data_IF_980627102028
#
_entry.id   IF_980627102028
#
_cell.length_a   1.000
_cell.length_b   1.000
_cell.length_c   1.000
_cell.angle_alpha   90.00
_cell.angle_beta   90.00
_cell.angle_gamma   90.00
#
_symmetry.space_group_name_H-M   'P 1'
#
loop_
_entity.id
_entity.type
_entity.pdbx_description
1 polymer ?
#
# COMPACT_ATOMS: atom_id res chain seq x y z
N UNK A 1 -9.32 16.94 27.75
CA UNK A 1 -8.88 16.80 26.27
C UNK A 1 -9.19 17.77 25.63
N UNK A 2 -7.93 18.05 24.62
CA UNK A 2 -8.19 18.95 23.64
C UNK A 2 -9.15 18.93 21.89
N UNK A 3 -8.43 17.52 22.01
CA UNK A 3 -9.25 17.20 20.60
C UNK A 3 -9.13 15.23 19.98
N UNK A 4 -10.38 15.30 19.50
CA UNK A 4 -10.35 13.78 19.21
C UNK A 4 -10.14 13.24 17.43
N UNK A 5 -10.20 12.11 17.33
CA UNK A 5 -9.80 12.01 15.96
C UNK A 5 -10.49 10.36 15.35
N UNK A 6 -10.74 10.28 14.72
CA UNK A 6 -11.39 8.68 14.20
C UNK A 6 -10.77 8.28 12.63
N UNK A 7 -11.17 6.89 12.54
CA UNK A 7 -10.61 5.95 11.54
C UNK A 7 -11.93 5.53 11.30
N UNK A 8 -11.95 5.43 9.43
CA UNK A 8 -12.96 4.25 8.75
C UNK A 8 -12.08 3.92 7.83
N UNK A 9 -12.46 2.82 7.53
CA UNK A 9 -12.36 2.21 6.26
C UNK A 9 -12.49 2.81 4.80
N UNK A 10 -11.65 2.97 4.31
CA UNK A 10 -11.91 3.43 2.78
C UNK A 10 -11.20 2.20 1.62
N UNK A 11 -11.47 2.53 0.51
CA UNK A 11 -10.93 1.38 -0.65
C UNK A 11 -10.20 1.96 -1.89
N UNK A 12 -9.36 2.96 -1.60
CA UNK A 12 -8.64 3.29 -2.70
C UNK A 12 -8.33 2.26 -3.72
N UNK A 13 -8.10 1.93 -5.02
CA UNK A 13 -7.38 1.38 -5.76
C UNK A 13 -5.55 1.80 -5.30
N UNK A 14 -5.17 0.62 -4.51
CA UNK A 14 -3.45 0.53 -4.38
C UNK A 14 -2.94 -0.65 -4.46
N UNK A 15 -3.20 -1.34 -5.34
CA UNK A 15 -2.32 -2.53 -5.85
C UNK A 15 -2.86 -3.13 -7.38
N UNK A 16 -1.40 -2.87 -7.83
CA UNK A 16 -1.18 -3.01 -9.23
C UNK A 16 -0.70 -4.46 -9.59
N UNK A 17 -1.18 -5.44 -10.77
CA UNK A 17 -0.20 -7.03 -10.98
C UNK A 17 0.24 -7.00 -12.01
N UNK A 18 1.22 -7.56 -12.03
CA UNK A 18 2.60 -7.47 -13.64
C UNK A 18 2.47 -8.40 -14.09
N UNK A 19 1.94 -9.31 -15.63
CA UNK A 19 2.41 -10.22 -16.23
C UNK A 19 4.05 -10.55 -16.53
N UNK A 20 4.65 -11.07 -15.40
CA UNK A 20 5.95 -11.34 -15.74
C UNK A 20 6.30 -12.09 -16.92
N UNK A 21 7.36 -11.88 -18.30
CA UNK A 21 7.77 -12.02 -19.55
C UNK A 21 9.00 -12.95 -18.78
N UNK A 22 8.85 -14.44 -18.58
CA UNK A 22 9.82 -15.20 -18.23
C UNK A 22 10.89 -15.86 -19.20
N UNK A 23 12.14 -16.05 -18.72
CA UNK A 23 13.02 -16.80 -20.10
C UNK A 23 12.71 -17.70 -19.71
N UNK A 24 12.64 -18.39 -21.61
CA UNK A 24 12.50 -19.43 -21.25
C UNK A 24 13.86 -20.95 -21.22
N UNK A 25 14.55 -20.51 -21.55
CA UNK A 25 16.03 -21.39 -21.12
C UNK A 25 16.09 -21.01 -19.33
N UNK A 26 15.41 -19.98 -18.79
CA UNK A 26 15.91 -19.96 -17.01
C UNK A 26 14.59 -19.89 -16.50
N UNK A 27 13.81 -20.34 -15.66
CA UNK A 27 12.37 -20.32 -15.02
C UNK A 27 12.70 -19.05 -13.87
N UNK A 28 14.09 -19.02 -13.31
CA UNK A 28 14.27 -17.71 -12.75
C UNK A 28 14.65 -16.38 -13.05
N UNK A 29 14.74 -15.93 -14.42
CA UNK A 29 14.81 -15.14 -15.37
C UNK A 29 13.36 -14.29 -16.07
N UNK A 30 13.20 -13.44 -15.40
CA UNK A 30 12.19 -12.21 -16.49
C UNK A 30 12.90 -11.77 -17.19
N UNK A 31 12.54 -10.98 -17.90
CA UNK A 31 12.60 -9.50 -18.89
C UNK A 31 12.52 -8.00 -18.48
N UNK A 32 12.75 -7.51 -18.04
CA UNK A 32 13.05 -6.06 -18.06
C UNK A 32 13.60 -4.83 -18.55
N UNK A 33 13.05 -4.03 -19.63
CA UNK A 33 13.70 -3.28 -20.49
C UNK A 33 14.57 -3.67 -20.96
N UNK A 34 14.46 -4.82 -21.96
CA UNK A 34 15.01 -5.70 -22.43
C UNK A 34 15.85 -6.36 -22.71
N UNK A 35 16.55 -6.11 -21.23
CA UNK A 35 17.37 -7.54 -20.31
C UNK A 35 17.05 -8.36 -19.77
N UNK A 36 17.42 -9.89 -19.80
CA UNK A 36 17.20 -10.72 -18.67
C UNK A 36 17.41 -10.47 -16.95
N UNK A 37 17.11 -10.25 -16.46
CA UNK A 37 17.04 -10.57 -14.79
C UNK A 37 16.27 -11.53 -13.94
N UNK A 38 17.27 -11.13 -12.73
CA UNK A 38 17.36 -12.77 -12.14
C UNK A 38 15.90 -12.23 -11.11
N UNK A 39 14.91 -13.36 -10.58
CA UNK A 39 14.47 -13.23 -9.77
C UNK A 39 15.29 -13.08 -8.07
N UNK A 40 14.77 -12.53 -7.03
CA UNK A 40 15.20 -13.36 -5.64
C UNK A 40 14.80 -14.32 -5.50
N UNK A 41 14.66 -15.44 -5.37
CA UNK A 41 14.59 -16.54 -4.70
C UNK A 41 14.89 -17.10 -3.82
N UNK A 42 13.72 -17.67 -3.12
CA UNK A 42 13.84 -17.71 -0.91
C UNK A 42 13.39 -18.80 -0.99
N UNK A 43 13.60 -19.67 0.31
CA UNK A 43 12.48 -20.81 0.70
C UNK A 43 12.55 -20.69 1.86
N UNK A 44 11.03 -20.35 2.53
CA UNK A 44 10.54 -20.27 3.57
C UNK A 44 10.16 -21.49 4.42
N UNK A 45 10.32 -22.11 5.63
CA UNK A 45 9.57 -23.01 5.90
C UNK A 45 8.60 -22.63 7.05
N UNK A 46 7.08 -23.50 6.79
CA UNK A 46 6.31 -22.70 7.22
C UNK A 46 5.82 -24.20 8.45
N UNK A 47 5.98 -23.74 9.77
CA UNK A 47 5.76 -24.85 10.78
C UNK A 47 4.15 -24.43 11.38
N UNK A 48 4.16 -25.80 10.68
CA UNK A 48 2.26 -25.96 11.19
C UNK A 48 2.02 -26.82 12.39
N UNK A 49 1.21 -26.98 12.82
CA UNK A 49 0.23 -27.94 13.80
C UNK A 49 -1.03 -28.66 12.79
N UNK A 50 -0.89 -29.34 12.31
CA UNK A 50 -1.77 -30.37 12.48
C UNK A 50 -2.37 -30.80 13.25
N UNK A 51 -3.78 -31.08 13.40
CA UNK A 51 -4.66 -30.97 14.65
C UNK A 51 -4.13 -31.02 15.96
N UNK A 52 -3.50 -29.82 16.07
CA UNK A 52 -3.01 -29.07 17.10
C UNK A 52 -2.12 -29.26 17.81
N UNK A 53 -1.39 -30.72 18.05
CA UNK A 53 -0.57 -31.39 18.21
C UNK A 53 0.69 -31.49 17.39
N UNK A 54 0.39 -32.56 16.23
CA UNK A 54 1.48 -32.96 15.45
C UNK A 54 2.14 -31.70 14.27
N UNK A 55 3.58 -31.74 15.00
CA UNK A 55 4.09 -30.28 14.00
C UNK A 55 4.51 -30.84 12.72
N UNK A 56 4.00 -30.09 11.75
CA UNK A 56 4.27 -30.40 10.29
C UNK A 56 4.94 -29.19 9.67
N UNK A 57 6.04 -29.71 8.55
CA UNK A 57 6.78 -28.67 8.00
C UNK A 57 6.23 -28.28 6.49
N UNK A 58 5.92 -27.35 5.99
CA UNK A 58 5.89 -27.16 4.75
C UNK A 58 7.29 -26.55 3.65
N UNK A 59 7.87 -26.56 2.74
CA UNK A 59 8.92 -25.44 2.29
C UNK A 59 7.86 -24.73 1.33
N UNK A 60 7.93 -24.03 0.82
CA UNK A 60 7.27 -22.75 0.17
C UNK A 60 8.58 -21.71 -0.27
N UNK A 61 8.70 -21.96 -2.08
CA UNK A 61 9.33 -20.72 -2.47
C UNK A 61 8.99 -18.97 -2.95
N UNK A 62 9.46 -18.24 -2.33
CA UNK A 62 9.07 -17.13 -1.96
C UNK A 62 10.06 -16.04 -3.24
N UNK A 63 9.48 -15.93 -4.08
CA UNK A 63 9.62 -15.22 -5.20
C UNK A 63 9.84 -13.30 -5.35
N UNK A 64 10.57 -12.56 -5.37
CA UNK A 64 10.56 -10.92 -5.60
C UNK A 64 11.35 -10.56 -7.21
N UNK A 65 10.57 -9.71 -7.62
CA UNK A 65 10.96 -9.05 -8.82
C UNK A 65 11.41 -7.54 -8.43
N UNK A 66 11.58 -6.53 -9.13
CA UNK A 66 11.79 -5.49 -9.28
C UNK A 66 10.29 -5.06 -9.20
N UNK A 67 9.27 -5.64 -9.54
CA UNK A 67 7.69 -4.76 -9.22
C UNK A 67 7.25 -5.71 -7.63
N UNK A 68 7.87 -6.44 -7.05
CA UNK A 68 7.21 -6.34 -5.80
C UNK A 68 7.49 -8.42 -5.80
N UNK A 69 6.87 -8.66 -4.96
CA UNK A 69 6.82 -10.24 -4.59
C UNK A 69 5.83 -10.97 -5.98
N UNK A 70 6.29 -12.01 -6.16
CA UNK A 70 5.91 -13.04 -7.12
C UNK A 70 5.35 -13.97 -7.36
N UNK A 71 4.62 -14.56 -7.44
CA UNK A 71 3.65 -15.72 -7.73
C UNK A 71 3.82 -16.67 -8.72
N UNK A 72 4.20 -18.12 -9.25
CA UNK A 72 4.17 -18.92 -10.01
C UNK A 72 2.62 -19.15 -10.05
N UNK A 73 2.20 -19.51 -11.30
CA UNK A 73 0.87 -19.82 -11.28
C UNK A 73 1.07 -21.06 -12.31
N UNK A 74 -0.40 -21.62 -12.94
CA UNK A 74 -0.62 -22.31 -14.00
C UNK A 74 -0.56 -21.32 -15.73
N UNK A 75 -0.63 -20.19 -15.10
CA UNK A 75 -1.39 -19.39 -16.42
C UNK A 75 0.09 -18.17 -16.58
N UNK A 76 0.58 -18.37 -16.22
CA UNK A 76 2.56 -17.10 -15.81
C UNK A 76 2.79 -16.77 -14.52
N UNK A 77 3.92 -16.51 -14.14
CA UNK A 77 4.24 -15.22 -13.25
C UNK A 77 3.83 -13.89 -13.24
N UNK A 78 2.96 -13.86 -12.15
CA UNK A 78 2.59 -12.45 -11.53
C UNK A 78 3.17 -11.51 -10.50
N UNK A 79 3.54 -10.23 -10.70
CA UNK A 79 4.17 -9.68 -10.12
C UNK A 79 3.23 -8.64 -9.36
N UNK A 80 3.11 -8.49 -7.83
CA UNK A 80 2.17 -7.64 -7.04
C UNK A 80 2.95 -6.31 -6.77
N UNK A 81 2.34 -5.14 -6.91
CA UNK A 81 2.74 -4.20 -6.29
C UNK A 81 1.44 -3.34 -5.59
N UNK A 82 2.01 -2.89 -4.67
CA UNK A 82 1.16 -2.63 -3.66
C UNK A 82 1.69 -1.51 -2.42
N UNK A 83 0.41 -0.41 -2.19
CA UNK A 83 1.21 0.55 -1.54
C UNK A 83 1.68 0.56 0.26
N UNK A 84 2.74 0.51 0.40
CA UNK A 84 3.67 0.86 1.61
C UNK A 84 4.10 -0.78 1.84
N UNK A 85 4.77 -1.11 0.46
CA UNK A 85 5.23 -2.14 0.10
C UNK A 85 6.68 -1.88 0.75
N UNK A 86 7.54 -2.77 1.25
CA UNK A 86 9.04 -2.31 1.78
C UNK A 86 8.41 -1.18 3.32
N UNK A 87 7.41 -0.85 4.03
CA UNK A 87 7.38 0.36 4.48
C UNK A 87 6.74 -0.75 5.83
N UNK A 88 7.31 -0.08 7.08
CA UNK A 88 6.74 -0.62 8.33
C UNK A 88 6.87 0.63 8.87
N UNK A 89 6.27 1.75 8.80
CA UNK A 89 5.99 2.98 9.56
C UNK A 89 5.15 3.53 10.39
N UNK A 90 3.50 2.70 9.95
CA UNK A 90 2.05 3.12 10.00
C UNK A 90 2.21 3.52 11.71
N UNK A 91 3.25 2.89 12.87
CA UNK A 91 2.84 2.98 14.51
C UNK A 91 3.53 4.52 14.27
N UNK A 92 4.56 4.65 13.97
CA UNK A 92 5.03 6.06 13.84
C UNK A 92 4.44 6.99 13.85
N UNK A 93 3.65 7.23 12.19
CA UNK A 93 2.47 7.98 12.13
C UNK A 93 0.95 8.34 13.02
N UNK A 94 0.99 6.32 13.62
CA UNK A 94 -0.62 6.90 14.78
C UNK A 94 -0.01 7.44 16.15
N UNK A 95 1.15 6.86 16.32
CA UNK A 95 1.97 7.43 17.32
C UNK A 95 1.61 9.25 17.73
N UNK A 96 2.12 9.49 16.97
CA UNK A 96 2.33 10.92 16.20
C UNK A 96 0.76 11.75 16.15
N UNK A 97 -0.23 11.07 15.64
CA UNK A 97 -1.47 11.54 15.89
C UNK A 97 -2.11 11.63 16.93
N UNK A 98 -1.41 10.35 17.92
CA UNK A 98 -2.35 10.66 19.32
C UNK A 98 -1.30 11.78 20.02
N UNK A 99 0.18 12.50 19.89
CA UNK A 99 0.74 12.62 20.56
C UNK A 99 0.51 14.70 19.80
N UNK A 100 -0.38 14.48 19.10
CA UNK A 100 -0.78 15.80 18.50
C UNK A 100 -1.59 16.31 19.59
N UNK A 101 -1.50 18.14 19.95
CA UNK A 101 -1.97 19.04 20.88
C UNK A 101 -2.67 19.87 20.82
N UNK A 102 -2.92 19.92 18.91
CA UNK A 102 -3.75 20.75 18.26
C UNK A 102 -4.00 20.19 16.87
N UNK A 103 -4.65 21.24 16.16
CA UNK A 103 -4.98 20.27 14.70
C UNK A 103 -3.81 20.53 13.85
N UNK A 104 -2.64 21.88 14.04
CA UNK A 104 -2.13 21.63 13.12
C UNK A 104 -0.56 20.23 13.56
N UNK A 105 -0.66 20.46 14.40
CA UNK A 105 0.87 18.40 14.51
C UNK A 105 -0.27 17.59 14.33
N UNK A 106 -1.50 17.76 14.52
CA UNK A 106 -2.21 16.38 13.88
C UNK A 106 -2.19 16.57 12.08
N UNK A 107 -2.38 17.30 11.49
CA UNK A 107 -2.17 17.85 10.07
C UNK A 107 -0.95 17.00 9.67
N UNK A 108 0.31 17.86 10.64
CA UNK A 108 1.65 17.00 9.75
C UNK A 108 2.26 15.42 11.00
N UNK A 109 1.53 14.92 11.46
CA UNK A 109 1.33 13.54 11.71
C UNK A 109 0.65 12.93 10.37
N UNK A 110 -0.30 12.99 10.20
CA UNK A 110 -1.26 12.79 8.72
C UNK A 110 -0.74 12.74 7.69
N UNK A 111 0.45 13.65 7.57
CA UNK A 111 1.43 14.20 6.14
C UNK A 111 2.18 13.37 6.20
N UNK A 112 2.54 12.68 7.13
CA UNK A 112 4.07 11.74 7.41
C UNK A 112 3.55 10.40 6.41
N UNK A 113 2.18 9.99 6.38
CA UNK A 113 1.75 9.63 4.92
C UNK A 113 1.76 8.00 4.63
N UNK A 114 2.31 7.30 6.10
CA UNK A 114 3.11 6.00 6.73
C UNK A 114 1.72 4.94 6.02
N UNK A 115 0.68 5.68 6.90
CA UNK A 115 -0.56 4.68 7.11
C UNK A 115 -1.33 4.61 5.29
N UNK A 116 -1.58 3.48 4.79
CA UNK A 116 -1.56 3.18 3.04
C UNK A 116 -3.46 3.99 3.25
N UNK A 117 -4.47 3.77 3.76
CA UNK A 117 -5.62 3.85 3.20
C UNK A 117 -6.58 3.76 4.83
N UNK A 118 -7.10 5.14 5.27
CA UNK A 118 -8.20 5.13 6.24
C UNK A 118 -8.85 6.84 6.07
N UNK A 119 -10.24 6.81 6.26
CA UNK A 119 -10.34 7.95 6.16
C UNK A 119 -10.44 8.83 7.54
N UNK A 120 -9.97 9.74 7.87
CA UNK A 120 -9.69 10.54 8.88
C UNK A 120 -10.63 11.25 9.64
N UNK A 121 -11.34 11.38 10.52
CA UNK A 121 -11.90 12.09 11.03
C UNK A 121 -11.26 12.83 12.17
N UNK A 122 -11.59 14.22 12.48
CA UNK A 122 -10.84 15.49 13.21
C UNK A 122 -11.66 16.24 14.08
N UNK A 123 -11.77 16.08 15.31
CA UNK A 123 -12.78 17.62 15.70
C UNK A 123 -11.65 17.73 17.00
N UNK A 124 -12.09 19.25 17.52
CA UNK A 124 -11.41 19.98 18.53
C UNK A 124 -11.97 20.79 18.97
N UNK A 125 -11.88 21.27 20.75
CA UNK A 125 -12.95 21.99 21.54
C UNK A 125 -12.69 23.92 20.98
N UNK A 126 -11.78 24.01 20.05
CA UNK A 126 -12.14 24.93 19.13
C UNK A 126 -13.11 25.57 18.23
N UNK A 127 -13.82 24.09 17.72
CA UNK A 127 -14.67 24.22 16.83
C UNK A 127 -14.25 23.60 15.50
N UNK A 128 -12.87 23.40 15.38
CA UNK A 128 -12.07 22.64 14.11
C UNK A 128 -12.88 21.39 14.03
N UNK A 129 -13.28 21.14 12.80
CA UNK A 129 -13.77 20.02 12.04
C UNK A 129 -12.73 19.70 10.90
N UNK A 130 -12.44 18.20 10.66
CA UNK A 130 -11.63 17.74 9.21
C UNK A 130 -11.67 16.36 8.73
N UNK A 131 -12.01 16.20 7.70
CA UNK A 131 -11.95 15.28 6.88
C UNK A 131 -11.22 15.26 6.11
N UNK A 132 -10.10 13.35 5.89
CA UNK A 132 -9.54 13.41 4.78
C UNK A 132 -9.55 12.16 4.13
N UNK A 133 -10.09 11.76 3.12
CA UNK A 133 -9.84 10.56 2.39
C UNK A 133 -8.12 10.23 2.44
N UNK A 134 -7.28 9.49 3.08
CA UNK A 134 -5.86 9.37 3.42
C UNK A 134 -5.65 8.12 2.92
N UNK A 135 -4.78 8.69 2.09
CA UNK A 135 -4.07 7.10 1.26
C UNK A 135 -2.86 7.30 0.80
N UNK A 136 -2.20 6.24 0.62
CA UNK A 136 -1.21 6.09 -0.65
C UNK A 136 -1.15 6.52 -1.93
N UNK A 137 -2.49 7.08 -2.58
CA UNK A 137 -2.68 6.85 -3.78
C UNK A 137 -1.09 6.83 -4.45
N UNK A 138 -0.91 5.74 -5.53
CA UNK A 138 0.18 5.99 -6.35
C UNK A 138 0.16 6.64 -7.53
N UNK A 139 0.87 7.26 -7.70
CA UNK A 139 1.77 8.08 -8.73
C UNK A 139 2.07 7.20 -10.46
N UNK A 140 0.78 6.78 -10.83
CA UNK A 140 0.68 5.67 -12.06
C UNK A 140 1.42 6.74 -13.17
N UNK A 141 2.03 5.96 -14.35
CA UNK A 141 1.98 6.56 -16.02
C UNK A 141 0.49 6.50 -16.40
N UNK A 142 0.46 7.95 -17.14
CA UNK A 142 -0.69 8.02 -17.72
C UNK A 142 -0.58 6.82 -18.81
N UNK A 143 -1.54 6.74 -19.41
CA UNK A 143 -2.36 6.17 -20.68
C UNK A 143 -2.20 4.50 -20.84
N UNK A 144 -2.02 3.58 -19.33
CA UNK A 144 -2.57 2.43 -18.85
C UNK A 144 -4.16 2.31 -18.18
N UNK A 145 -4.48 1.22 -18.24
CA UNK A 145 -5.65 0.58 -18.07
C UNK A 145 -4.96 0.01 -16.40
N UNK A 146 -4.92 0.85 -15.43
CA UNK A 146 -4.24 -0.02 -13.81
C UNK A 146 -5.56 -0.92 -13.59
N UNK A 147 -6.81 -1.25 -14.38
CA UNK A 147 -7.59 -2.02 -13.65
C UNK A 147 -7.00 -3.43 -14.32
N UNK A 148 -6.62 -3.37 -14.88
CA UNK A 148 -6.07 -5.01 -15.91
C UNK A 148 -4.73 -5.35 -15.25
N UNK A 149 -4.52 -6.87 -15.75
CA UNK A 149 -3.03 -6.63 -15.45
C UNK A 149 -1.89 -6.18 -16.42
N UNK A 150 -0.64 -5.27 -15.93
CA UNK A 150 -0.13 -4.56 -16.47
C UNK A 150 1.14 -5.77 -17.21
N UNK A 151 1.85 -5.25 -18.47
CA UNK A 151 3.29 -6.01 -18.82
C UNK A 151 4.31 -5.76 -17.86
N UNK A 152 5.02 -6.99 -17.66
CA UNK A 152 6.15 -6.97 -16.41
C UNK A 152 7.60 -6.75 -17.09
N UNK A 153 8.07 -6.67 -18.64
CA UNK A 153 8.69 -6.12 -18.96
C UNK A 153 9.87 -4.65 -19.03
N UNK A 154 8.95 -3.77 -18.41
CA UNK A 154 9.08 -2.42 -18.28
C UNK A 154 9.02 -1.75 -16.93
N UNK A 155 10.14 -0.92 -16.88
CA UNK A 155 10.42 -0.57 -15.12
C UNK A 155 9.56 1.03 -15.39
N UNK A 156 9.30 1.55 -16.69
CA UNK A 156 8.32 2.92 -16.29
C UNK A 156 7.12 2.84 -15.45
N UNK A 157 6.57 1.17 -15.42
CA UNK A 157 5.22 1.13 -14.91
C UNK A 157 5.29 0.99 -13.64
N UNK A 158 6.56 0.53 -12.88
CA UNK A 158 6.90 0.43 -11.58
C UNK A 158 7.00 1.68 -10.90
N UNK A 159 5.61 2.01 -10.67
CA UNK A 159 5.44 3.65 -9.11
C UNK A 159 6.63 3.24 -8.00
N UNK A 160 6.94 4.73 -7.73
CA UNK A 160 7.68 4.47 -6.41
C UNK A 160 7.47 5.98 -5.80
N UNK A 161 6.06 6.15 -6.22
CA UNK A 161 5.76 7.74 -5.36
C UNK A 161 4.46 7.90 -5.22
N UNK A 162 4.11 8.46 -4.41
CA UNK A 162 2.53 8.53 -3.81
C UNK A 162 2.19 10.38 -3.89
N UNK A 163 1.21 10.27 -4.42
CA UNK A 163 0.50 11.77 -3.95
C UNK A 163 0.41 12.20 -2.59
N UNK A 164 1.06 13.47 -2.54
CA UNK A 164 0.92 14.11 -1.32
C UNK A 164 -0.08 14.15 -0.53
N UNK A 165 -0.43 14.38 0.80
CA UNK A 165 -1.93 14.46 1.42
C UNK A 165 -2.47 15.36 1.11
N UNK A 166 -2.24 16.68 1.25
CA UNK A 166 -2.64 17.91 0.51
C UNK A 166 -3.24 17.74 -0.58
N UNK A 167 -3.42 16.98 -1.25
CA UNK A 167 -3.69 17.31 -2.43
C UNK A 167 -4.96 16.29 -2.69
N UNK A 168 -4.89 15.00 -1.43
CA UNK A 168 -6.14 14.32 -1.60
C UNK A 168 -7.28 14.79 -0.81
N UNK A 169 -8.50 13.91 -1.39
CA UNK A 169 -9.46 14.36 -1.16
C UNK A 169 -9.73 15.12 0.59
N UNK A 170 -9.97 15.96 0.72
CA UNK A 170 -10.20 16.57 1.85
C UNK A 170 -11.11 17.89 2.37
N UNK A 171 -11.34 17.97 3.50
CA UNK A 171 -12.47 19.62 3.73
C UNK A 171 -12.24 19.59 5.34
N UNK A 172 -12.06 20.81 5.45
CA UNK A 172 -11.92 21.75 6.73
C UNK A 172 -13.07 22.80 6.88
N UNK A 173 -13.71 22.75 8.35
CA UNK A 173 -14.31 23.74 8.55
C UNK A 173 -15.64 23.78 7.27
N UNK A 174 -16.49 22.95 7.07
CA UNK A 174 -17.69 22.96 5.63
C UNK A 174 -18.75 23.85 6.37
N UNK A 175 -19.18 24.90 5.32
CA UNK A 175 -20.08 25.29 6.17
C UNK A 175 -21.41 24.67 6.91
N UNK A 176 -21.82 23.64 6.33
CA UNK A 176 -22.65 22.84 6.99
C UNK A 176 -22.52 22.52 8.63
N UNK A 177 -21.60 23.01 9.05
CA UNK A 177 -21.18 22.81 10.46
C UNK A 177 -20.82 21.25 11.12
N UNK A 178 -20.74 20.26 10.19
CA UNK A 178 -21.05 19.38 10.33
C UNK A 178 -19.95 18.25 9.19
N UNK A 179 -19.33 16.43 9.47
CA UNK A 179 -18.82 16.01 8.48
C UNK A 179 -19.19 14.80 8.92
N UNK A 180 -19.12 13.88 8.25
CA UNK A 180 -19.23 12.39 8.15
C UNK A 180 -18.82 11.33 7.05
N UNK A 181 -18.31 9.97 7.54
CA UNK A 181 -18.14 9.16 6.90
C UNK A 181 -18.94 8.26 6.49
N UNK A 182 -18.98 7.72 5.26
CA UNK A 182 -20.13 6.63 4.93
C UNK A 182 -19.22 5.51 4.07
N UNK A 183 -19.29 4.34 4.86
CA UNK A 183 -18.68 3.37 3.78
C UNK A 183 -19.57 2.59 3.30
#
# INVERSE_FOLDING_TARGET
>A
EEHGWGATVNKPDLVDIYLLEMNPDNENQYLLDGQWRDLDVSTVKLKLKLWGFLPWSVSREVLRSAHGPALRTDHGVYAIRYAGIDEMKQVEQWLAMNKAKNFEEWQAAVALNHIQSFNFVYANRHGDIHFIHNAQLPVRAPGWNWQQYLPGDRSDLIWNAYYPTDTLPQVTNPPSGFIHSAN
#
